data_IF_003167059007
#
_entry.id   IF_003167059007
#
_cell.length_a   1.000
_cell.length_b   1.000
_cell.length_c   1.000
_cell.angle_alpha   90.00
_cell.angle_beta   90.00
_cell.angle_gamma   90.00
#
_symmetry.space_group_name_H-M   'P 1'
#
loop_
_entity.id
_entity.type
_entity.pdbx_description
1 polymer ?
#
# COMPACT_ATOMS: atom_id res chain seq x y z
N UNK A 1 15.86 -39.11 -30.06
CA UNK A 1 15.68 -39.30 -28.59
C UNK A 1 17.01 -39.63 -28.08
N UNK A 2 17.36 -39.24 -26.94
CA UNK A 2 17.90 -39.07 -25.32
C UNK A 2 17.47 -38.68 -24.43
N UNK A 3 16.91 -40.19 -23.51
CA UNK A 3 16.03 -39.81 -22.56
C UNK A 3 16.99 -39.57 -21.17
N UNK A 4 16.85 -38.36 -20.43
CA UNK A 4 17.32 -37.84 -18.87
C UNK A 4 16.42 -38.99 -18.69
N UNK A 5 17.97 -39.56 -17.38
CA UNK A 5 17.62 -40.50 -16.46
C UNK A 5 17.50 -40.02 -15.33
N UNK A 6 16.42 -39.74 -14.59
CA UNK A 6 16.74 -38.70 -13.12
C UNK A 6 16.41 -39.70 -12.01
N UNK A 7 17.15 -40.12 -11.61
CA UNK A 7 17.61 -40.81 -9.91
C UNK A 7 16.62 -40.37 -8.79
N UNK A 8 15.99 -41.19 -8.39
CA UNK A 8 15.14 -41.18 -7.26
C UNK A 8 15.58 -41.70 -5.98
N UNK A 9 15.70 -41.45 -4.80
CA UNK A 9 16.00 -41.60 -4.20
C UNK A 9 15.14 -43.01 -3.12
N UNK A 10 15.75 -43.56 -2.65
CA UNK A 10 15.26 -45.29 -2.19
C UNK A 10 13.38 -44.95 -1.17
N UNK A 11 13.29 -43.91 -1.00
CA UNK A 11 12.37 -43.32 0.19
C UNK A 11 11.48 -42.62 -0.87
N UNK A 12 11.50 -42.24 -2.10
CA UNK A 12 10.68 -41.86 -3.38
C UNK A 12 10.40 -43.07 -3.56
N UNK A 13 10.35 -43.99 -4.28
CA UNK A 13 10.04 -45.47 -4.73
C UNK A 13 8.97 -45.82 -4.24
N UNK A 14 8.90 -46.13 -2.70
CA UNK A 14 8.51 -47.04 -1.85
C UNK A 14 7.00 -46.58 -1.40
N UNK A 15 6.58 -44.74 -2.15
CA UNK A 15 5.54 -43.95 -2.08
C UNK A 15 4.45 -43.98 -3.30
N UNK A 16 5.53 -44.37 -4.81
CA UNK A 16 4.68 -44.39 -5.96
C UNK A 16 4.32 -45.84 -5.84
N UNK A 17 4.45 -47.45 -5.46
CA UNK A 17 4.20 -48.57 -5.05
C UNK A 17 2.89 -48.99 -4.60
N UNK A 18 2.54 -47.77 -4.07
CA UNK A 18 1.29 -48.15 -3.27
C UNK A 18 -0.19 -47.62 -4.05
N UNK A 19 -0.30 -46.64 -5.02
CA UNK A 19 -0.99 -46.28 -6.15
C UNK A 19 -1.75 -47.22 -7.16
N UNK A 20 -3.28 -47.52 -6.75
CA UNK A 20 -3.21 -48.75 -7.72
C UNK A 20 -3.76 -47.87 -9.52
N UNK A 21 -3.39 -48.78 -10.12
CA UNK A 21 -3.62 -48.37 -11.69
C UNK A 21 -4.35 -47.64 -12.36
N UNK A 22 -5.48 -47.49 -11.26
CA UNK A 22 -7.10 -47.70 -12.18
C UNK A 22 -7.58 -46.21 -11.91
N UNK A 23 -6.66 -44.87 -11.26
CA UNK A 23 -7.48 -44.10 -11.76
C UNK A 23 -6.64 -42.19 -11.44
N UNK A 24 -6.40 -42.30 -13.14
CA UNK A 24 -5.46 -41.24 -13.88
C UNK A 24 -6.51 -40.33 -14.56
N UNK A 25 -7.82 -41.10 -15.02
CA UNK A 25 -8.99 -40.62 -15.63
C UNK A 25 -10.78 -40.47 -15.00
N UNK A 26 -10.54 -40.44 -14.09
CA UNK A 26 -11.99 -40.39 -13.23
C UNK A 26 -11.98 -38.73 -13.28
N UNK A 27 -13.44 -38.54 -14.15
CA UNK A 27 -14.20 -37.15 -13.61
C UNK A 27 -14.36 -37.22 -12.25
N UNK A 28 -13.82 -35.90 -11.32
CA UNK A 28 -14.33 -35.86 -9.88
C UNK A 28 -15.54 -35.66 -9.50
N UNK A 29 -16.91 -36.79 -9.54
CA UNK A 29 -17.88 -36.71 -9.04
C UNK A 29 -17.67 -36.22 -7.48
N UNK A 30 -18.95 -34.51 -7.69
CA UNK A 30 -19.37 -34.12 -6.75
C UNK A 30 -20.21 -34.72 -5.43
N UNK A 31 -19.92 -35.14 -4.48
CA UNK A 31 -20.26 -35.86 -3.84
C UNK A 31 -22.00 -35.19 -3.02
N UNK A 32 -22.64 -35.81 -3.48
CA UNK A 32 -24.23 -35.47 -3.24
C UNK A 32 -24.57 -35.26 -1.82
N UNK A 33 -23.74 -35.17 -1.49
CA UNK A 33 -23.81 -35.34 0.60
C UNK A 33 -23.32 -34.20 0.84
N UNK A 34 -23.04 -33.09 0.49
CA UNK A 34 -22.79 -31.31 1.11
C UNK A 34 -23.95 -30.81 1.17
N UNK A 35 -23.81 -30.59 2.34
CA UNK A 35 -25.05 -29.43 3.10
C UNK A 35 -25.45 -28.49 2.52
N UNK A 36 -26.12 -27.78 1.80
CA UNK A 36 -26.86 -26.61 1.25
C UNK A 36 -26.58 -25.68 1.75
N UNK A 37 -26.09 -25.32 3.02
CA UNK A 37 -25.58 -23.87 3.65
C UNK A 37 -24.24 -23.93 2.78
N UNK A 38 -23.20 -24.38 1.92
CA UNK A 38 -22.14 -23.97 1.34
C UNK A 38 -22.43 -23.31 -0.05
N UNK A 39 -23.76 -22.86 -0.48
CA UNK A 39 -23.92 -22.64 -2.11
C UNK A 39 -24.10 -20.78 -1.68
N UNK A 40 -23.29 -19.89 -0.50
CA UNK A 40 -24.00 -18.77 -0.33
C UNK A 40 -22.84 -17.68 -0.37
N UNK A 41 -22.00 -18.01 -0.41
CA UNK A 41 -20.64 -17.28 0.21
C UNK A 41 -20.52 -16.47 -1.49
N UNK A 42 -21.25 -15.63 -1.30
CA UNK A 42 -20.46 -14.23 -2.40
C UNK A 42 -19.82 -13.75 -2.16
N UNK A 43 -18.20 -13.51 -3.19
CA UNK A 43 -17.10 -12.76 -3.02
C UNK A 43 -16.88 -11.39 -1.76
N UNK A 44 -16.33 -11.56 -0.83
CA UNK A 44 -15.84 -10.92 -0.07
C UNK A 44 -15.37 -9.27 -0.54
N UNK A 45 -16.33 -8.49 -0.43
CA UNK A 45 -15.62 -7.11 -1.19
C UNK A 45 -14.68 -6.63 -1.35
N UNK A 46 -13.74 -6.56 -2.09
CA UNK A 46 -12.82 -6.40 -2.56
C UNK A 46 -11.70 -5.38 -1.89
N UNK A 47 -11.39 -5.13 -0.74
CA UNK A 47 -10.80 -4.44 0.13
C UNK A 47 -9.48 -3.59 -1.13
N UNK A 48 -9.88 -2.60 -1.20
CA UNK A 48 -8.63 -1.54 -1.61
C UNK A 48 -7.42 -1.69 -1.25
N UNK A 49 -6.37 -2.41 -1.96
CA UNK A 49 -5.13 -2.16 -1.60
C UNK A 49 -4.48 -0.96 -0.34
N UNK A 50 -3.84 -1.53 0.90
CA UNK A 50 -4.28 -0.42 1.39
C UNK A 50 -4.66 0.22 2.55
N UNK A 51 -6.56 -0.77 2.31
CA UNK A 51 -7.09 -0.23 3.52
C UNK A 51 -6.49 -1.05 4.81
N UNK A 52 -7.42 -0.11 5.88
CA UNK A 52 -7.17 -0.60 7.50
C UNK A 52 -7.61 -2.42 7.07
N UNK A 53 -7.04 -3.26 8.08
CA UNK A 53 -7.16 -4.61 8.16
C UNK A 53 -8.40 -4.62 8.72
N UNK A 54 -9.26 -5.70 8.69
CA UNK A 54 -10.35 -6.05 9.43
C UNK A 54 -10.02 -7.00 10.29
N UNK A 55 -11.03 -7.19 11.40
CA UNK A 55 -10.61 -8.18 12.33
C UNK A 55 -10.54 -9.33 11.97
N UNK A 56 -11.53 -9.83 10.77
CA UNK A 56 -11.99 -11.33 10.20
C UNK A 56 -10.22 -11.42 9.36
N UNK A 57 -9.98 -10.42 8.68
CA UNK A 57 -8.99 -10.57 7.91
C UNK A 57 -7.59 -11.10 8.91
N UNK A 58 -7.41 -10.19 9.58
CA UNK A 58 -6.32 -10.32 11.04
C UNK A 58 -6.21 -11.81 11.12
N UNK A 59 -7.76 -12.32 12.00
CA UNK A 59 -7.89 -13.34 12.51
C UNK A 59 -7.44 -14.99 11.75
N UNK A 60 -7.41 -14.36 10.44
CA UNK A 60 -7.78 -15.57 9.46
C UNK A 60 -5.97 -15.40 9.18
N UNK A 61 -5.01 -14.26 8.80
CA UNK A 61 -3.76 -14.69 8.74
C UNK A 61 -3.03 -15.00 9.58
N UNK A 62 -3.38 -14.76 10.99
CA UNK A 62 -3.34 -15.53 12.23
C UNK A 62 -3.40 -16.70 11.95
N UNK A 63 -4.33 -17.61 12.03
CA UNK A 63 -4.85 -18.46 11.93
C UNK A 63 -3.67 -19.42 10.92
N UNK A 64 -3.97 -19.41 9.25
CA UNK A 64 -2.93 -19.33 8.47
C UNK A 64 -1.52 -19.42 8.79
N UNK A 65 -1.07 -18.54 9.09
CA UNK A 65 0.27 -18.36 9.70
C UNK A 65 0.65 -19.87 10.78
N UNK A 66 -0.45 -19.72 11.63
CA UNK A 66 -0.16 -21.21 12.51
C UNK A 66 -0.08 -22.11 11.98
N UNK A 67 -0.86 -22.57 10.64
CA UNK A 67 -0.92 -23.62 10.45
C UNK A 67 0.48 -23.84 9.30
N UNK A 68 1.65 -23.26 9.27
CA UNK A 68 2.80 -22.63 8.42
C UNK A 68 2.93 -22.41 7.05
N UNK A 69 1.77 -21.75 6.83
CA UNK A 69 1.62 -20.97 5.48
C UNK A 69 2.44 -20.05 5.21
N UNK A 70 3.14 -19.83 4.34
CA UNK A 70 3.90 -18.73 3.79
C UNK A 70 3.40 -17.86 3.62
N UNK A 71 3.77 -16.47 3.71
CA UNK A 71 2.94 -14.95 3.19
C UNK A 71 2.51 -14.54 2.36
N UNK A 72 3.13 -15.67 0.42
CA UNK A 72 2.36 -15.64 -0.13
C UNK A 72 1.41 -16.44 -0.73
N UNK A 73 1.07 -17.50 0.30
CA UNK A 73 -0.05 -18.57 0.52
C UNK A 73 -1.18 -17.55 1.00
N UNK A 74 -0.61 -17.31 2.59
CA UNK A 74 -1.73 -16.34 3.47
C UNK A 74 -2.64 -15.09 2.35
N UNK A 75 -1.63 -14.71 1.40
CA UNK A 75 -1.82 -13.33 0.69
C UNK A 75 -3.45 -13.97 -0.69
N UNK A 76 -3.20 -15.54 -1.19
CA UNK A 76 -4.33 -15.66 -1.65
C UNK A 76 -5.43 -15.80 -0.95
N UNK A 77 -5.48 -15.64 0.41
CA UNK A 77 -6.57 -16.16 1.09
C UNK A 77 -7.05 -14.71 1.42
N UNK A 78 -6.50 -13.64 1.33
CA UNK A 78 -6.88 -12.50 1.48
C UNK A 78 -7.21 -11.53 0.47
N UNK A 79 -8.09 -11.17 -0.51
CA UNK A 79 -8.41 -10.63 -1.79
C UNK A 79 -8.07 -9.20 -1.13
N UNK A 80 -7.15 -8.42 -1.67
CA UNK A 80 -6.77 -6.86 -1.62
C UNK A 80 -5.61 -6.70 -0.55
N UNK A 81 -5.39 -7.81 -0.09
CA UNK A 81 -4.16 -7.61 0.48
C UNK A 81 -2.38 -8.31 -0.07
N UNK A 82 -1.31 -7.42 -0.26
CA UNK A 82 -0.69 -8.17 -0.88
C UNK A 82 0.50 -8.99 0.33
N UNK A 83 1.24 -9.67 -0.49
CA UNK A 83 2.29 -10.60 0.31
C UNK A 83 3.04 -9.74 1.37
N UNK A 84 3.40 -8.60 1.00
CA UNK A 84 4.44 -7.55 1.63
C UNK A 84 3.22 -6.61 2.74
N UNK A 85 1.89 -6.52 2.63
CA UNK A 85 0.88 -6.50 3.52
C UNK A 85 0.66 -7.37 4.61
N UNK A 86 0.95 -8.40 4.12
CA UNK A 86 0.77 -9.67 5.00
C UNK A 86 1.87 -9.76 6.13
N UNK A 87 2.73 -9.79 5.59
CA UNK A 87 3.82 -10.01 6.16
C UNK A 87 4.07 -8.46 7.26
N UNK A 88 4.09 -7.93 6.95
CA UNK A 88 3.97 -6.11 8.14
C UNK A 88 3.58 -6.49 8.59
N UNK A 89 2.04 -6.90 8.47
CA UNK A 89 1.17 -7.16 9.85
C UNK A 89 1.45 -8.21 10.41
N UNK A 90 1.76 -8.94 10.03
CA UNK A 90 2.28 -10.50 10.83
C UNK A 90 3.61 -10.20 11.99
N UNK A 91 4.36 -9.54 11.01
CA UNK A 91 5.58 -8.62 12.18
C UNK A 91 5.03 -7.82 13.00
N UNK A 92 4.18 -7.00 12.94
CA UNK A 92 3.24 -6.12 13.47
C UNK A 92 2.78 -7.08 14.37
N UNK A 93 2.23 -8.27 14.21
CA UNK A 93 1.31 -8.94 15.53
C UNK A 93 2.25 -9.46 16.54
N UNK A 94 3.35 -10.25 16.09
CA UNK A 94 4.10 -10.83 16.60
C UNK A 94 4.75 -9.96 17.91
N UNK A 95 5.42 -8.59 17.39
CA UNK A 95 5.79 -7.90 17.88
C UNK A 95 4.71 -7.22 19.18
N UNK A 96 3.95 -6.88 18.60
CA UNK A 96 2.43 -6.62 20.07
C UNK A 96 2.41 -8.29 20.50
N UNK A 97 2.49 -9.32 20.43
CA UNK A 97 2.28 -10.37 21.35
C UNK A 97 3.33 -10.75 22.05
N UNK A 98 5.23 -10.10 21.57
CA UNK A 98 5.94 -10.09 22.31
C UNK A 98 6.04 -9.11 23.47
N UNK A 99 5.65 -8.19 23.36
CA UNK A 99 5.31 -7.07 24.05
C UNK A 99 4.57 -7.53 25.13
N UNK A 100 4.72 -7.18 26.53
CA UNK A 100 3.96 -7.52 27.50
C UNK A 100 2.32 -7.30 27.71
N UNK A 101 1.54 -8.10 27.53
CA UNK A 101 -0.02 -7.95 27.94
C UNK A 101 -0.78 -6.69 28.21
N UNK A 102 0.38 -6.13 29.03
CA UNK A 102 -0.09 -4.18 29.27
C UNK A 102 0.42 -3.29 28.41
N UNK A 103 1.10 -3.89 27.18
CA UNK A 103 2.14 -2.86 26.73
C UNK A 103 1.20 -3.06 25.05
N UNK A 104 0.43 -4.00 24.85
CA UNK A 104 -1.18 -3.71 23.86
C UNK A 104 -1.65 -2.80 24.15
N UNK A 105 -1.12 -1.59 23.61
CA UNK A 105 -1.64 -0.48 22.78
C UNK A 105 -3.27 -0.37 22.38
N UNK A 106 -3.43 -1.36 21.45
CA UNK A 106 -4.19 -1.51 20.55
C UNK A 106 -4.90 -2.65 21.36
N UNK A 107 -5.73 -3.11 22.48
CA UNK A 107 -6.52 -3.93 22.95
C UNK A 107 -7.88 -3.52 21.99
N UNK A 108 -8.52 -4.10 21.69
CA UNK A 108 -10.29 -4.05 20.81
C UNK A 108 -10.93 -3.78 21.67
N UNK A 109 -11.55 -2.69 22.02
CA UNK A 109 -12.63 -2.38 22.48
C UNK A 109 -13.98 -2.97 21.58
N UNK A 110 -14.32 -4.17 22.31
CA UNK A 110 -15.74 -5.14 21.85
C UNK A 110 -17.05 -4.14 21.80
N UNK A 111 -17.74 -4.30 21.17
CA UNK A 111 -19.22 -3.85 21.09
C UNK A 111 -19.73 -3.40 22.52
N UNK A 112 -19.73 -4.67 23.41
CA UNK A 112 -19.97 -5.00 24.69
C UNK A 112 -19.10 -4.33 25.54
N UNK A 113 -18.08 -3.69 25.35
CA UNK A 113 -17.42 -3.15 26.66
C UNK A 113 -17.44 -1.74 26.13
N UNK A 114 -17.60 -1.30 24.76
CA UNK A 114 -18.01 -0.43 24.61
C UNK A 114 -19.74 0.82 24.79
N UNK A 115 -20.34 -0.31 24.96
CA UNK A 115 -21.51 -0.51 25.13
C UNK A 115 -21.72 -0.09 27.17
N UNK A 116 -20.70 -0.77 27.90
CA UNK A 116 -20.57 -1.02 29.25
C UNK A 116 -20.06 0.27 29.60
N UNK A 117 -19.09 0.84 28.84
CA UNK A 117 -17.98 1.95 29.06
C UNK A 117 -19.45 3.76 29.04
N UNK A 118 -19.58 3.52 28.19
CA UNK A 118 -21.14 4.07 27.31
C UNK A 118 -21.87 4.01 28.61
N UNK A 119 -22.53 3.28 28.97
CA UNK A 119 -23.66 3.09 30.18
C UNK A 119 -22.87 3.79 31.25
N UNK A 120 -21.61 3.80 31.62
CA UNK A 120 -21.16 3.84 33.31
C UNK A 120 -21.07 5.22 32.93
N UNK A 121 -20.67 6.08 31.94
CA UNK A 121 -20.06 7.39 31.46
C UNK A 121 -21.89 8.09 31.29
N UNK A 122 -22.99 7.81 31.28
CA UNK A 122 -24.40 8.37 31.22
C UNK A 122 -24.45 8.32 32.65
N UNK A 123 -23.96 7.25 33.78
CA UNK A 123 -24.62 6.89 34.67
C UNK A 123 -23.89 8.12 35.76
N UNK A 124 -23.08 8.81 35.38
CA UNK A 124 -21.80 10.04 35.66
C UNK A 124 -21.25 9.71 36.30
N UNK A 125 -20.44 8.20 35.73
CA UNK A 125 -19.06 7.86 36.56
C UNK A 125 -17.69 8.25 35.98
N UNK A 126 -17.05 8.89 36.29
CA UNK A 126 -15.66 9.56 35.91
C UNK A 126 -14.89 8.49 35.03
N UNK A 127 -13.95 9.25 33.95
CA UNK A 127 -13.48 8.33 33.42
C UNK A 127 -11.97 7.50 34.01
N UNK A 128 -11.86 8.07 35.24
CA UNK A 128 -10.64 7.84 36.03
C UNK A 128 -11.33 6.29 36.57
N UNK A 129 -12.84 6.69 37.19
CA UNK A 129 -13.59 5.20 37.47
C UNK A 129 -13.59 4.11 37.04
N UNK A 130 -13.98 4.65 35.58
CA UNK A 130 -14.39 3.12 34.48
C UNK A 130 -12.57 2.69 34.16
N UNK A 131 -11.92 3.68 34.09
CA UNK A 131 -10.41 3.35 34.01
C UNK A 131 -10.17 1.92 34.97
N UNK A 132 -10.08 2.23 35.84
CA UNK A 132 -10.21 1.69 37.37
C UNK A 132 -11.11 -0.01 37.03
N UNK A 133 -11.88 -0.02 36.40
CA UNK A 133 -13.21 -1.02 36.29
C UNK A 133 -12.20 -1.64 35.52
N UNK A 134 -11.88 -0.98 34.58
CA UNK A 134 -11.41 -2.23 33.43
C UNK A 134 -9.63 -2.14 33.88
N UNK A 135 -8.92 -1.89 34.50
CA UNK A 135 -7.69 -1.50 34.82
C UNK A 135 -6.74 -2.82 34.28
N UNK A 136 -6.86 -3.96 34.22
CA UNK A 136 -6.71 -5.20 33.55
C UNK A 136 -6.92 -5.28 31.90
N UNK A 137 -7.45 -4.54 31.41
CA UNK A 137 -7.99 -4.45 30.39
C UNK A 137 -7.61 -2.94 29.07
N UNK A 138 -7.70 -1.70 29.75
CA UNK A 138 -7.67 -1.19 29.15
C UNK A 138 -7.03 0.44 29.99
N UNK A 139 -6.30 1.51 29.54
CA UNK A 139 -5.69 2.20 29.74
C UNK A 139 -6.89 3.17 30.22
N UNK A 140 -6.90 4.55 30.76
CA UNK A 140 -7.77 5.41 30.93
C UNK A 140 -7.35 6.27 29.33
N UNK A 141 -6.17 6.73 28.84
CA UNK A 141 -6.14 6.94 27.39
C UNK A 141 -6.80 6.39 26.40
N UNK A 142 -6.77 4.84 26.97
CA UNK A 142 -7.61 4.54 25.88
C UNK A 142 -9.12 4.70 26.09
N UNK A 143 -9.57 5.00 26.85
CA UNK A 143 -11.06 4.96 27.24
C UNK A 143 -11.05 6.18 26.37
N UNK A 144 -10.49 7.53 27.68
CA UNK A 144 -10.90 8.79 26.62
C UNK A 144 -10.56 8.98 25.07
N UNK A 145 -9.37 8.05 24.51
CA UNK A 145 -9.64 8.22 22.97
C UNK A 145 -10.81 7.33 22.24
N UNK A 146 -11.49 6.71 22.97
CA UNK A 146 -12.28 5.81 22.38
C UNK A 146 -13.80 6.47 22.79
N UNK A 147 -13.91 6.99 24.13
CA UNK A 147 -15.49 7.78 23.75
C UNK A 147 -14.98 9.20 23.28
N UNK A 148 -14.10 10.22 22.91
CA UNK A 148 -13.87 11.03 22.12
C UNK A 148 -13.66 10.51 20.51
N UNK A 149 -13.72 9.34 19.91
CA UNK A 149 -13.69 8.83 18.67
C UNK A 149 -15.67 8.38 18.76
N UNK A 150 -16.02 7.79 19.88
CA UNK A 150 -17.75 7.33 19.52
C UNK A 150 -18.52 8.48 19.58
N UNK A 151 -18.13 9.96 20.34
CA UNK A 151 -18.44 11.02 19.85
C UNK A 151 -18.70 11.76 18.45
N UNK A 152 -17.62 11.73 18.38
CA UNK A 152 -16.79 12.18 16.83
C UNK A 152 -17.98 10.98 16.08
N UNK A 153 -18.09 10.18 16.02
CA UNK A 153 -19.49 8.86 15.08
C UNK A 153 -20.32 9.62 15.50
N UNK A 154 -21.14 9.82 16.69
CA UNK A 154 -22.02 9.97 17.21
C UNK A 154 -22.26 11.28 16.31
N UNK A 155 -21.18 12.47 16.25
CA UNK A 155 -21.58 13.76 15.84
C UNK A 155 -21.61 13.15 14.41
N UNK A 156 -20.79 12.43 13.60
CA UNK A 156 -20.72 11.71 12.07
C UNK A 156 -21.85 11.23 11.64
N UNK A 157 -22.83 10.84 12.52
CA UNK A 157 -24.15 9.85 11.95
C UNK A 157 -25.03 11.07 12.36
N UNK A 158 -25.25 12.00 13.26
CA UNK A 158 -26.02 13.39 13.02
C UNK A 158 -25.50 14.21 11.87
N UNK A 159 -24.12 14.19 10.89
CA UNK A 159 -23.77 14.48 10.10
C UNK A 159 -24.12 13.62 8.80
N UNK A 160 -24.96 12.47 8.96
CA UNK A 160 -25.22 11.67 7.73
C UNK A 160 -26.04 12.68 6.72
N UNK A 161 -26.83 13.79 7.40
CA UNK A 161 -26.79 14.79 6.14
C UNK A 161 -25.98 15.62 5.49
N UNK A 162 -24.69 16.20 6.80
CA UNK A 162 -23.20 16.74 5.74
C UNK A 162 -22.56 15.38 5.05
N UNK A 163 -22.81 14.26 5.52
CA UNK A 163 -22.27 12.71 4.61
C UNK A 163 -22.93 13.01 3.11
N UNK A 164 -24.14 13.35 3.36
CA UNK A 164 -25.15 13.17 2.08
C UNK A 164 -24.53 14.57 1.01
N UNK A 165 -24.32 15.70 1.88
CA UNK A 165 -24.23 17.04 1.32
C UNK A 165 -22.24 17.05 0.87
N UNK A 166 -21.91 15.91 1.70
CA UNK A 166 -20.63 14.88 1.04
C UNK A 166 -20.73 14.25 -0.21
N UNK A 167 -21.58 13.81 -0.86
CA UNK A 167 -22.07 12.52 -1.83
C UNK A 167 -22.51 13.53 -2.95
N UNK A 168 -23.12 13.93 -2.64
CA UNK A 168 -23.97 15.46 -3.06
C UNK A 168 -23.09 16.62 -3.49
N UNK A 169 -21.46 16.73 -2.93
CA UNK A 169 -20.54 17.22 -3.99
C UNK A 169 -20.22 16.96 -5.17
N UNK A 170 -21.01 17.60 -5.81
CA UNK A 170 -20.77 18.13 -7.11
C UNK A 170 -19.20 18.09 -7.30
N UNK A 171 -18.69 17.37 -8.92
CA UNK A 171 -17.57 17.44 -9.41
C UNK A 171 -17.11 18.97 -9.31
N UNK A 172 -15.79 19.28 -8.95
CA UNK A 172 -15.75 20.60 -9.77
C UNK A 172 -16.02 20.76 -11.08
N UNK A 173 -16.84 21.68 -11.36
CA UNK A 173 -17.45 22.58 -12.92
C UNK A 173 -16.04 22.92 -13.22
N UNK A 174 -15.82 23.25 -14.61
CA UNK A 174 -14.76 23.58 -15.23
C UNK A 174 -14.64 25.09 -14.71
N UNK A 175 -15.79 25.96 -14.67
CA UNK A 175 -15.68 26.99 -14.25
C UNK A 175 -14.98 27.64 -12.99
N UNK A 176 -15.48 26.85 -12.07
CA UNK A 176 -14.54 26.50 -10.80
C UNK A 176 -13.39 25.90 -10.74
N UNK A 177 -13.10 25.16 -11.76
CA UNK A 177 -11.33 24.26 -11.86
C UNK A 177 -10.66 26.26 -12.31
N UNK A 178 -11.07 27.00 -13.29
CA UNK A 178 -10.40 28.26 -14.02
C UNK A 178 -10.38 29.08 -12.88
N UNK A 179 -11.22 29.38 -12.05
CA UNK A 179 -11.26 30.13 -10.95
C UNK A 179 -10.18 29.96 -9.60
N UNK A 180 -10.06 28.10 -9.60
CA UNK A 180 -9.26 27.81 -8.14
C UNK A 180 -7.76 28.10 -8.72
N UNK A 181 -7.41 28.20 -10.17
CA UNK A 181 -6.22 28.27 -10.57
C UNK A 181 -6.09 29.49 -10.78
N UNK A 182 -6.70 30.38 -11.36
CA UNK A 182 -6.84 32.29 -11.37
C UNK A 182 -6.44 32.66 -10.06
N UNK A 183 -7.49 32.54 -8.98
CA UNK A 183 -7.21 33.26 -7.50
C UNK A 183 -6.13 32.47 -6.98
N UNK A 184 -5.26 31.35 -7.25
CA UNK A 184 -4.34 30.60 -6.41
C UNK A 184 -3.21 31.47 -6.95
N UNK A 185 -3.14 32.02 -8.29
CA UNK A 185 -1.88 31.78 -9.35
C UNK A 185 -1.49 33.45 -9.34
N UNK A 186 -2.75 33.89 -9.17
CA UNK A 186 -2.41 35.62 -9.96
C UNK A 186 -3.21 35.88 -8.64
N UNK A 187 -4.27 36.15 -7.76
CA UNK A 187 -4.45 36.58 -6.81
C UNK A 187 -3.97 36.36 -5.62
N UNK A 188 -3.28 35.17 -5.38
CA UNK A 188 -2.37 34.62 -4.62
C UNK A 188 -3.50 33.99 -3.46
N UNK A 189 -4.43 34.06 -3.51
CA UNK A 189 -5.75 33.95 -2.19
C UNK A 189 -5.17 32.30 -1.34
N UNK A 190 -5.39 32.73 -0.11
CA UNK A 190 -5.07 31.21 0.79
C UNK A 190 -6.31 30.06 0.31
N UNK A 191 -5.93 28.64 0.52
CA UNK A 191 -6.86 27.88 0.08
C UNK A 191 -8.39 27.75 0.96
N UNK A 192 -8.18 28.42 2.23
CA UNK A 192 -9.29 28.34 3.18
C UNK A 192 -10.65 29.74 2.41
N UNK A 193 -9.55 30.94 1.67
CA UNK A 193 -10.47 31.89 0.92
C UNK A 193 -11.10 31.29 0.06
N UNK A 194 -10.34 30.86 -1.10
CA UNK A 194 -10.64 30.11 -2.54
C UNK A 194 -11.76 29.03 -2.10
N UNK A 195 -12.06 28.26 -1.10
CA UNK A 195 -13.13 26.93 -1.13
C UNK A 195 -14.11 28.13 0.09
N UNK A 196 -14.36 29.01 0.52
CA UNK A 196 -15.15 29.91 0.87
C UNK A 196 -15.93 30.52 0.05
N UNK A 197 -15.13 30.93 -0.99
CA UNK A 197 -15.83 31.42 -2.20
C UNK A 197 -16.36 30.89 -3.00
N UNK A 198 -16.00 29.53 -3.78
CA UNK A 198 -16.48 28.07 -4.36
C UNK A 198 -17.71 27.52 -3.38
N UNK A 199 -18.15 27.99 -1.96
CA UNK A 199 -19.12 27.50 -1.30
C UNK A 199 -18.59 26.20 -1.26
N UNK A 200 -17.26 26.00 -0.71
CA UNK A 200 -16.41 24.43 -0.66
C UNK A 200 -16.15 24.52 0.76
N UNK A 201 -16.53 23.13 1.43
CA UNK A 201 -16.48 22.89 2.80
C UNK A 201 -15.00 23.22 3.44
N UNK A 202 -14.04 22.76 2.60
CA UNK A 202 -12.38 22.10 2.89
C UNK A 202 -11.25 23.15 1.60
N UNK A 203 -10.52 23.55 2.44
CA UNK A 203 -9.68 24.25 1.79
C UNK A 203 -9.01 22.95 1.34
N UNK A 204 -8.63 22.08 2.06
CA UNK A 204 -7.42 21.13 1.57
C UNK A 204 -8.10 20.03 0.50
N UNK A 205 -9.78 20.29 0.15
CA UNK A 205 -10.56 19.50 -0.73
C UNK A 205 -9.86 20.60 -1.90
N UNK A 206 -9.74 21.54 -2.32
CA UNK A 206 -9.48 22.73 -3.19
C UNK A 206 -8.43 22.31 -3.83
N UNK A 207 -6.94 22.71 -2.49
CA UNK A 207 -5.90 22.16 -2.85
C UNK A 207 -6.16 20.97 -3.43
N UNK A 208 -6.22 20.03 -3.41
CA UNK A 208 -5.60 18.33 -3.90
C UNK A 208 -6.83 18.98 -5.58
N UNK A 209 -7.43 19.82 -5.54
CA UNK A 209 -8.16 19.52 -7.29
C UNK A 209 -7.47 20.53 -7.29
N UNK A 210 -6.90 21.59 -7.49
CA UNK A 210 -5.87 22.48 -7.78
C UNK A 210 -4.45 21.51 -8.52
N UNK A 211 -4.33 20.72 -7.49
CA UNK A 211 -3.01 19.87 -8.17
C UNK A 211 -3.35 19.23 -8.76
N UNK A 212 -4.66 18.65 -9.13
CA UNK A 212 -4.71 17.50 -10.14
C UNK A 212 -5.23 18.11 -11.74
N UNK A 213 -5.34 19.49 -11.56
CA UNK A 213 -5.78 20.80 -12.56
C UNK A 213 -4.21 20.94 -13.30
N UNK A 214 -3.25 21.20 -12.57
CA UNK A 214 -1.71 21.69 -13.12
C UNK A 214 -1.31 20.09 -13.79
N UNK A 215 -1.34 20.39 -15.33
CA UNK A 215 -0.94 19.46 -16.42
C UNK A 215 0.54 19.12 -16.48
N UNK A 216 1.02 20.15 -15.60
CA UNK A 216 2.72 20.00 -15.11
C UNK A 216 3.40 19.45 -13.88
N UNK A 217 1.92 19.40 -13.16
CA UNK A 217 2.22 18.65 -11.78
C UNK A 217 2.30 17.38 -11.87
N UNK A 218 3.66 17.24 -12.55
CA UNK A 218 4.30 15.85 -13.06
C UNK A 218 3.30 14.48 -12.12
N UNK A 219 2.09 14.09 -12.14
CA UNK A 219 1.56 12.72 -11.77
C UNK A 219 2.25 11.99 -10.71
N UNK A 220 2.33 12.04 -9.27
CA UNK A 220 2.90 11.37 -8.93
C UNK A 220 3.31 9.70 -9.72
N UNK A 221 4.06 9.89 -9.85
CA UNK A 221 4.52 8.65 -11.13
C UNK A 221 5.02 8.41 -12.46
N UNK A 222 4.47 9.85 -12.72
CA UNK A 222 5.62 10.40 -14.46
C UNK A 222 6.78 9.72 -14.37
N UNK A 223 7.07 8.64 -15.35
CA UNK A 223 8.68 8.52 -15.18
C UNK A 223 9.83 9.73 -15.07
N UNK A 224 10.48 10.05 -14.38
CA UNK A 224 11.41 10.65 -14.59
C UNK A 224 12.14 11.19 -15.63
N UNK A 225 11.95 12.39 -16.26
CA UNK A 225 12.68 12.63 -17.45
C UNK A 225 14.40 12.83 -16.82
N UNK A 226 14.94 11.85 -17.35
CA UNK A 226 16.30 12.19 -16.75
C UNK A 226 17.12 13.71 -16.93
N UNK A 227 16.41 14.65 -17.74
CA UNK A 227 17.12 15.79 -18.00
C UNK A 227 16.44 16.49 -16.12
N UNK A 228 15.38 16.03 -15.78
CA UNK A 228 14.87 16.89 -14.93
C UNK A 228 15.78 16.28 -13.39
N UNK A 229 16.09 15.35 -13.30
CA UNK A 229 17.20 14.54 -12.49
C UNK A 229 18.40 15.01 -12.15
N UNK A 230 18.93 15.76 -13.87
CA UNK A 230 20.49 16.12 -13.75
C UNK A 230 19.65 17.76 -13.01
N UNK A 231 18.95 18.24 -13.88
CA UNK A 231 19.15 19.95 -13.01
C UNK A 231 18.61 19.94 -11.55
N UNK A 232 17.50 18.69 -10.92
CA UNK A 232 18.00 19.31 -9.52
C UNK A 232 19.17 18.45 -9.09
N UNK A 233 20.01 17.76 -9.29
CA UNK A 233 21.37 17.46 -8.97
C UNK A 233 22.18 18.61 -9.02
N UNK A 234 22.11 19.19 -10.01
CA UNK A 234 23.04 20.88 -10.29
C UNK A 234 22.66 21.75 -9.01
N UNK A 235 21.31 22.15 -9.15
CA UNK A 235 20.61 22.84 -8.36
C UNK A 235 20.73 22.62 -6.60
N UNK A 236 21.03 21.47 -7.00
CA UNK A 236 21.55 20.93 -4.95
C UNK A 236 22.51 20.81 -4.44
N UNK A 237 23.45 20.68 -5.64
CA UNK A 237 24.69 20.94 -5.79
C UNK A 237 25.55 22.44 -5.41
N UNK A 238 24.61 23.50 -5.80
CA UNK A 238 24.81 24.84 -5.57
C UNK A 238 24.20 25.26 -3.99
N UNK A 239 23.70 24.11 -3.48
CA UNK A 239 23.26 24.02 -1.80
C UNK A 239 21.88 24.95 -2.16
N UNK A 240 21.22 24.70 -2.98
CA UNK A 240 19.81 25.15 -3.00
C UNK A 240 19.00 24.26 -2.31
N UNK A 241 17.81 24.74 -0.92
CA UNK A 241 17.21 24.47 -0.16
C UNK A 241 15.80 23.28 -0.99
N UNK A 242 15.60 22.38 -0.82
CA UNK A 242 14.18 21.67 -1.61
C UNK A 242 13.28 22.39 -2.43
N UNK A 243 12.82 23.64 -1.25
CA UNK A 243 11.68 24.05 -1.44
C UNK A 243 11.73 25.15 -2.64
N UNK A 244 13.50 25.38 -2.93
CA UNK A 244 13.44 26.98 -3.69
C UNK A 244 13.73 25.94 -5.25
N UNK A 245 14.32 24.53 -5.28
CA UNK A 245 14.63 23.77 -6.51
C UNK A 245 12.92 23.62 -6.95
N UNK A 246 12.18 22.95 -5.71
CA UNK A 246 10.70 23.26 -6.30
C UNK A 246 10.20 24.03 -6.79
N UNK A 247 10.67 25.48 -6.71
CA UNK A 247 9.84 26.95 -6.95
C UNK A 247 10.71 26.84 -8.61
N UNK A 248 12.09 26.43 -8.75
CA UNK A 248 13.10 26.88 -9.80
C UNK A 248 12.46 26.00 -10.86
N UNK A 249 11.97 25.37 -10.31
CA UNK A 249 12.08 23.65 -11.42
C UNK A 249 10.26 23.46 -11.98
N UNK A 250 9.21 24.14 -11.04
CA UNK A 250 8.03 24.00 -11.12
C UNK A 250 7.83 22.51 -10.84
N UNK A 251 8.27 22.26 -9.89
CA UNK A 251 7.83 20.74 -9.45
C UNK A 251 7.41 20.63 -8.16
N UNK A 252 6.70 19.39 -7.73
CA UNK A 252 5.83 19.51 -6.31
C UNK A 252 7.15 18.99 -4.84
N UNK A 253 7.16 19.44 -3.93
CA UNK A 253 7.97 19.79 -2.75
C UNK A 253 8.41 18.63 -2.81
N UNK A 254 7.31 17.24 -2.36
CA UNK A 254 7.81 15.47 -1.72
C UNK A 254 8.27 15.22 -3.10
N UNK A 255 8.37 15.25 -4.27
CA UNK A 255 9.01 14.81 -5.30
C UNK A 255 10.67 15.05 -5.42
N UNK A 256 10.81 16.41 -5.14
CA UNK A 256 12.36 16.88 -4.81
C UNK A 256 12.94 16.72 -3.87
N UNK A 257 11.89 16.13 -2.95
CA UNK A 257 13.20 15.92 -1.19
C UNK A 257 12.77 13.94 -1.48
N UNK A 258 11.89 13.79 -2.31
CA UNK A 258 11.95 11.90 -2.13
C UNK A 258 13.53 11.51 -3.28
N UNK A 259 13.51 12.53 -3.85
CA UNK A 259 14.64 12.50 -4.87
C UNK A 259 16.04 12.92 -4.36
N UNK A 260 15.84 14.08 -3.72
CA UNK A 260 17.15 14.30 -2.98
C UNK A 260 17.41 13.55 -1.63
N UNK A 261 16.84 12.96 -1.15
CA UNK A 261 16.47 11.34 -0.09
C UNK A 261 17.32 10.79 -0.61
N UNK A 262 16.63 9.87 -1.95
CA UNK A 262 17.34 8.96 -2.91
C UNK A 262 18.64 9.26 -2.82
N UNK A 263 18.78 10.44 -3.40
CA UNK A 263 20.50 10.87 -3.84
C UNK A 263 21.43 10.55 -2.37
N UNK A 264 20.92 10.88 -1.07
CA UNK A 264 21.50 10.98 -0.18
C UNK A 264 21.58 9.68 0.50
N UNK A 265 20.89 8.94 0.01
CA UNK A 265 20.88 7.64 0.46
C UNK A 265 21.94 6.60 -0.74
N UNK A 266 22.05 6.90 -1.94
CA UNK A 266 22.94 6.75 -2.59
C UNK A 266 24.47 7.04 -2.01
N UNK A 267 24.39 8.25 -1.60
CA UNK A 267 25.73 8.85 -1.07
C UNK A 267 26.04 8.19 -0.30
N UNK A 268 25.38 7.51 1.23
CA UNK A 268 25.44 7.20 2.19
C UNK A 268 25.28 5.66 2.48
N UNK A 269 25.16 5.09 0.95
CA UNK A 269 25.49 3.73 1.08
C UNK A 269 27.45 3.51 1.41
N UNK A 270 28.44 4.39 1.53
CA UNK A 270 29.83 4.41 1.53
C UNK A 270 30.58 5.98 1.84
N UNK A 271 31.00 5.61 2.92
CA UNK A 271 31.02 6.76 3.89
C UNK A 271 32.43 7.40 2.82
N UNK A 272 33.16 6.99 2.49
CA UNK A 272 34.70 7.83 1.82
C UNK A 272 34.83 7.45 0.57
N UNK A 273 33.80 8.16 -0.23
CA UNK A 273 34.71 8.72 -1.86
C UNK A 273 33.94 9.84 -2.23
N UNK A 274 35.18 10.68 -2.46
CA UNK A 274 34.75 12.07 -3.00
C UNK A 274 33.72 11.85 -4.51
N UNK A 275 33.37 13.11 -5.29
CA UNK A 275 32.52 12.86 -6.52
C UNK A 275 33.73 13.00 -7.36
N UNK A 276 34.37 11.39 -7.64
CA UNK A 276 35.20 11.57 -8.80
C UNK A 276 34.04 10.53 -9.54
N UNK A 277 33.68 10.57 -10.59
CA UNK A 277 32.98 10.00 -11.56
C UNK A 277 32.61 8.22 -11.48
N UNK A 278 31.05 8.20 -11.85
CA UNK A 278 30.65 6.75 -11.76
C UNK A 278 29.86 7.00 -12.72
N UNK A 279 30.17 6.01 -13.62
CA UNK A 279 29.50 5.94 -15.28
C UNK A 279 27.46 6.16 -14.85
N UNK A 280 26.77 6.72 -15.91
CA UNK A 280 25.54 6.58 -15.82
C UNK A 280 24.57 5.10 -15.45
N UNK A 281 25.39 3.87 -16.17
CA UNK A 281 24.97 2.76 -16.26
C UNK A 281 24.22 1.79 -15.59
N UNK A 282 24.62 2.60 -14.15
CA UNK A 282 24.39 1.42 -13.11
C UNK A 282 23.03 1.55 -12.99
N UNK A 283 22.12 3.01 -13.08
CA UNK A 283 21.12 2.97 -12.15
C UNK A 283 19.75 2.31 -13.22
N UNK A 284 19.73 2.65 -14.72
CA UNK A 284 18.79 1.95 -15.35
C UNK A 284 17.85 0.94 -15.72
N UNK A 285 18.83 -0.04 -14.94
CA UNK A 285 18.50 -1.41 -14.96
C UNK A 285 17.59 -2.45 -13.28
N UNK A 286 16.56 -1.64 -13.37
CA UNK A 286 15.13 -2.57 -12.63
C UNK A 286 14.41 -2.21 -13.45
N UNK A 287 14.42 -2.78 -14.67
CA UNK A 287 13.25 -2.81 -15.30
C UNK A 287 13.23 -4.09 -16.12
N UNK A 288 12.40 -5.15 -15.71
CA UNK A 288 12.17 -6.36 -16.14
C UNK A 288 12.59 -6.52 -17.72
N UNK A 289 13.58 -8.01 -18.05
CA UNK A 289 13.24 -8.81 -19.65
C UNK A 289 14.21 -8.25 -20.33
N UNK A 290 15.48 -8.36 -20.46
CA UNK A 290 15.29 -8.22 -22.36
C UNK A 290 16.15 -9.30 -22.74
N UNK A 291 15.55 -10.19 -23.56
CA UNK A 291 16.22 -11.39 -24.15
C UNK A 291 17.35 -11.05 -24.73
N UNK A 292 18.40 -11.69 -24.72
CA UNK A 292 19.56 -11.50 -25.02
C UNK A 292 19.77 -11.90 -26.54
N UNK A 293 20.14 -10.98 -27.40
CA UNK A 293 20.40 -11.75 -29.24
C UNK A 293 21.19 -12.29 -28.83
N UNK A 294 20.72 -14.17 -29.79
CA UNK A 294 21.86 -14.62 -29.57
C UNK A 294 22.07 -14.08 -31.15
N UNK A 295 23.72 -14.26 -31.07
CA UNK A 295 24.16 -14.18 -32.61
C UNK A 295 24.29 -15.27 -33.52
N UNK A 296 24.11 -15.03 -34.73
CA UNK A 296 24.03 -16.39 -35.80
C UNK A 296 25.45 -16.67 -35.98
N UNK A 297 25.55 -18.01 -36.02
CA UNK A 297 26.68 -19.01 -35.83
C UNK A 297 27.53 -18.48 -37.37
N UNK A 298 28.66 -18.74 -37.56
CA UNK A 298 29.71 -18.21 -38.74
C UNK A 298 29.45 -19.80 -39.47
N UNK A 299 28.61 -19.87 -40.93
CA UNK A 299 29.31 -20.80 -41.61
C UNK A 299 30.32 -20.49 -42.28
N UNK A 300 31.33 -21.51 -42.40
CA UNK A 300 32.42 -21.18 -43.29
C UNK A 300 31.52 -22.00 -44.31
N UNK A 301 31.65 -22.30 -45.46
CA UNK A 301 32.30 -23.40 -46.59
C UNK A 301 32.34 -22.66 -47.57
N UNK A 302 33.53 -22.90 -48.35
CA UNK A 302 33.62 -23.32 -49.61
C UNK A 302 33.47 -22.83 -50.99
N UNK A 303 34.98 -22.29 -51.84
CA UNK A 303 34.51 -21.82 -53.02
C UNK A 303 34.53 -23.03 -53.68
N UNK A 304 34.15 -22.34 -55.13
CA UNK A 304 34.85 -23.28 -56.40
C UNK A 304 35.09 -21.88 -57.04
N UNK A 305 35.87 -21.92 -57.95
CA UNK A 305 36.65 -21.00 -58.90
C UNK A 305 35.59 -21.56 -60.40
N UNK A 306 35.51 -20.78 -61.28
CA UNK A 306 36.24 -20.76 -62.56
C UNK A 306 35.86 -19.53 -63.34
N UNK A 307 37.08 -18.88 -63.66
CA UNK A 307 36.83 -18.05 -64.73
C UNK A 307 37.17 -18.70 -66.18
N UNK A 308 37.51 -17.64 -67.23
CA UNK A 308 35.95 -16.99 -67.80
C UNK A 308 34.94 -18.35 -68.02
#
# INVERSE_FOLDING_TARGET
MRGLCLSLSRGQKQWLSNIPHGLQNAPIPSPAWAPTWYRGFHTTPRCKVGSPWAQKESDLAVQLMKEGKSNNQISRHLPGRTERGVMKHLIRYQKDCQTSPEHRRNRVFTKEIIEKVLAARDAGISISQIALMYKDTFTERQIRNRLAWEQRKASHVADEAAAERRRERRAYSESEDCNIVEWREELHLSWVEIARRLGRPSGRGVQNRYYALRPDALRRGSPLNEGLLERIKELHGEGLSSPEIARRLNVALPDVRGWVGQMRKARGGDRTTSWNLLPLELMCRTGIGAQQPTEPARKADVLPGLLP
#
